data_IF_899689103767
#
_entry.id   IF_899689103767
#
_cell.length_a   1.000
_cell.length_b   1.000
_cell.length_c   1.000
_cell.angle_alpha   90.00
_cell.angle_beta   90.00
_cell.angle_gamma   90.00
#
_symmetry.space_group_name_H-M   'P 1'
#
loop_
_entity.id
_entity.type
_entity.pdbx_description
1 polymer ?
#
# COMPACT_ATOMS: atom_id res chain seq x y z
N UNK A 1 8.47 8.37 -9.36
CA UNK A 1 8.23 6.46 -9.21
C UNK A 1 8.93 5.93 -8.28
N UNK A 2 9.97 6.05 -7.68
CA UNK A 2 10.94 5.72 -6.38
C UNK A 2 10.07 5.32 -5.56
N UNK A 3 9.82 6.70 -4.96
CA UNK A 3 9.19 6.90 -3.50
C UNK A 3 7.75 5.80 -3.54
N UNK A 4 6.98 5.36 -4.89
CA UNK A 4 5.81 4.76 -4.75
C UNK A 4 6.28 3.88 -4.65
N UNK A 5 7.11 3.40 -5.35
CA UNK A 5 7.82 1.72 -5.43
C UNK A 5 8.12 1.50 -3.93
N UNK A 6 9.37 1.82 -3.08
CA UNK A 6 9.04 2.09 -2.21
C UNK A 6 8.41 2.04 -1.23
N UNK A 7 6.82 2.80 -0.84
CA UNK A 7 6.06 2.69 -0.55
C UNK A 7 5.24 1.66 -0.52
N UNK A 8 4.97 1.08 -1.81
CA UNK A 8 4.22 0.07 -2.34
C UNK A 8 5.27 -1.56 -1.43
N UNK A 9 6.19 -1.81 -1.59
CA UNK A 9 7.25 -2.34 -0.93
C UNK A 9 6.69 -2.48 0.63
N UNK A 10 6.71 -1.88 1.10
CA UNK A 10 6.48 -1.26 2.71
C UNK A 10 5.02 -1.95 2.83
N UNK A 11 4.16 -1.43 2.24
CA UNK A 11 3.18 -1.85 2.24
C UNK A 11 2.48 -3.54 2.05
N UNK A 12 3.34 -3.42 1.64
CA UNK A 12 3.69 -5.50 0.94
C UNK A 12 4.34 -6.20 2.25
N UNK A 13 5.41 -5.82 2.60
CA UNK A 13 6.36 -6.38 3.46
C UNK A 13 6.80 -6.16 5.10
N UNK A 14 6.30 -4.74 5.51
CA UNK A 14 6.82 -4.25 6.66
C UNK A 14 6.17 -5.59 7.77
N UNK A 15 6.73 -5.69 8.86
CA UNK A 15 6.65 -5.88 10.14
C UNK A 15 5.29 -5.38 10.36
N UNK A 16 5.23 -4.21 11.23
CA UNK A 16 4.01 -3.74 11.49
C UNK A 16 3.32 -2.61 10.18
N UNK A 17 2.47 -2.96 10.09
CA UNK A 17 1.55 -1.99 8.59
C UNK A 17 1.65 -0.68 8.74
N UNK A 18 1.44 -0.25 8.18
CA UNK A 18 1.19 1.33 8.44
C UNK A 18 0.30 1.73 6.96
N UNK A 19 -0.93 1.89 7.49
CA UNK A 19 -2.08 2.03 6.99
C UNK A 19 -2.23 3.46 5.81
N UNK A 20 -1.02 4.11 6.09
CA UNK A 20 -0.77 5.31 5.35
C UNK A 20 -0.26 4.93 4.04
N UNK A 21 0.55 3.50 3.91
CA UNK A 21 1.30 3.31 3.12
C UNK A 21 0.09 2.66 1.73
N UNK A 22 -0.80 2.45 2.35
CA UNK A 22 -2.04 2.10 1.45
C UNK A 22 -3.20 3.09 1.22
N UNK A 23 -3.20 4.16 2.07
CA UNK A 23 -3.71 5.03 1.13
C UNK A 23 -3.18 6.04 0.29
N UNK A 24 -1.69 6.36 0.41
CA UNK A 24 -0.77 6.96 -0.61
C UNK A 24 -0.68 6.08 -1.98
N UNK A 25 -0.76 4.23 -1.83
CA UNK A 25 -0.62 3.57 -2.87
C UNK A 25 -2.69 3.87 -3.59
N UNK A 26 -3.43 3.91 -2.32
CA UNK A 26 -4.93 4.46 -3.61
C UNK A 26 -4.90 5.67 -3.73
N UNK A 27 -4.45 6.71 -3.16
CA UNK A 27 -4.60 7.82 -3.72
C UNK A 27 -3.60 8.27 -5.00
N UNK A 28 -2.45 7.65 -5.17
CA UNK A 28 -1.65 7.83 -6.40
C UNK A 28 -2.04 7.39 -7.32
N UNK A 29 -3.04 6.05 -7.01
CA UNK A 29 -3.78 5.44 -8.24
C UNK A 29 -5.32 6.16 -8.95
N UNK A 30 -5.58 6.50 -7.47
CA UNK A 30 -6.97 7.47 -7.94
C UNK A 30 -6.65 8.89 -8.99
N UNK A 31 -5.50 9.51 -8.57
CA UNK A 31 -5.81 10.81 -9.04
C UNK A 31 -4.36 10.94 -10.20
N UNK A 32 -4.50 9.51 -10.93
CA UNK A 32 -3.48 9.41 -12.08
C UNK A 32 -2.18 9.10 -12.12
N UNK A 33 -1.25 9.51 -10.95
CA UNK A 33 0.30 9.65 -10.99
C UNK A 33 0.62 7.99 -10.51
N UNK A 34 0.09 6.58 -10.66
CA UNK A 34 0.68 5.62 -10.68
C UNK A 34 -0.32 5.15 -11.32
N UNK A 35 0.29 4.02 -12.32
CA UNK A 35 -0.42 3.15 -12.58
C UNK A 35 0.21 1.74 -12.75
N UNK A 36 -0.71 1.01 -11.17
CA UNK A 36 0.19 -0.40 -11.32
C UNK A 36 0.21 -1.26 -11.87
N UNK A 37 -0.39 -1.34 -13.32
CA UNK A 37 -0.22 -2.52 -14.15
C UNK A 37 0.64 -1.87 -15.13
N UNK A 38 1.73 -0.94 -14.79
CA UNK A 38 3.23 -0.68 -15.20
C UNK A 38 4.24 -1.44 -15.08
N UNK A 39 4.52 -1.90 -16.41
CA UNK A 39 5.89 -2.70 -16.59
C UNK A 39 7.15 -2.49 -15.79
N UNK A 40 7.05 -1.12 -16.23
CA UNK A 40 8.25 -0.63 -15.40
C UNK A 40 8.01 -0.40 -13.69
N UNK A 41 7.01 -0.14 -12.86
CA UNK A 41 6.68 0.14 -11.78
C UNK A 41 6.62 -1.23 -11.59
N UNK A 42 5.90 -2.42 -11.81
CA UNK A 42 6.41 -3.62 -11.43
C UNK A 42 7.68 -4.87 -11.50
N UNK A 43 8.40 -3.92 -12.48
CA UNK A 43 9.68 -3.88 -12.22
C UNK A 43 10.82 -3.80 -11.00
N UNK A 44 10.23 -2.54 -10.73
CA UNK A 44 10.70 -1.79 -10.00
C UNK A 44 10.36 -2.41 -8.59
N UNK A 45 9.35 -2.69 -8.26
CA UNK A 45 9.13 -2.87 -6.67
C UNK A 45 9.27 -4.41 -6.97
N UNK A 46 9.60 -5.28 -7.73
CA UNK A 46 10.18 -6.42 -7.76
C UNK A 46 11.65 -6.49 -7.08
N UNK A 47 12.39 -5.52 -7.91
CA UNK A 47 13.06 -5.62 -7.51
C UNK A 47 13.54 -5.12 -6.09
N UNK A 48 12.85 -3.92 -5.44
CA UNK A 48 13.02 -3.79 -4.21
C UNK A 48 12.49 -4.95 -3.15
N UNK A 49 11.74 -5.82 -3.65
CA UNK A 49 11.24 -7.05 -2.83
C UNK A 49 12.48 -8.17 -2.87
N UNK A 50 12.84 -8.48 -3.67
CA UNK A 50 14.26 -9.13 -4.01
C UNK A 50 15.70 -9.05 -2.69
N UNK A 51 15.58 -7.73 -2.27
CA UNK A 51 16.45 -7.15 -1.45
C UNK A 51 16.38 -8.35 0.20
N UNK A 52 17.23 -8.64 0.11
CA UNK A 52 17.63 -9.37 1.75
C UNK A 52 17.16 -8.52 2.62
N UNK A 53 16.23 -9.35 3.79
CA UNK A 53 15.98 -8.58 4.73
C UNK A 53 14.42 -8.27 5.13
N UNK A 54 14.22 -8.01 3.60
CA UNK A 54 12.40 -7.87 3.80
C UNK A 54 11.57 -9.50 4.49
N UNK A 55 10.50 -8.63 4.78
CA UNK A 55 9.51 -10.09 5.33
C UNK A 55 8.61 -10.20 4.00
N UNK A 56 8.03 -11.61 4.01
CA UNK A 56 7.01 -11.82 3.00
C UNK A 56 6.05 -10.81 2.86
N UNK A 57 5.27 -11.27 1.36
CA UNK A 57 4.47 -10.03 1.41
C UNK A 57 3.30 -11.20 2.15
N UNK A 58 2.71 -10.15 2.72
CA UNK A 58 1.80 -10.31 3.70
C UNK A 58 0.18 -9.62 3.47
N UNK A 59 -0.81 -10.22 2.68
CA UNK A 59 -1.88 -10.05 2.80
C UNK A 59 -2.89 -10.48 3.27
N UNK A 60 -2.79 -11.19 4.37
CA UNK A 60 -3.71 -11.62 5.22
C UNK A 60 -4.77 -11.18 6.02
N UNK A 61 -5.61 -11.50 6.17
CA UNK A 61 -6.95 -11.42 7.17
C UNK A 61 -6.69 -10.41 8.40
N UNK A 62 -5.43 -10.87 8.83
CA UNK A 62 -4.71 -10.69 9.82
C UNK A 62 -4.24 -9.05 10.00
N UNK A 63 -3.60 -8.94 8.38
CA UNK A 63 -2.68 -7.61 8.33
C UNK A 63 -3.40 -6.67 8.20
N UNK A 64 -4.89 -7.44 7.60
CA UNK A 64 -6.06 -6.58 7.42
C UNK A 64 -6.80 -5.53 8.25
N UNK A 65 -7.25 -6.97 9.95
CA UNK A 65 -7.38 -5.96 10.69
C UNK A 65 -6.16 -5.55 11.52
N UNK A 66 -5.12 -5.37 11.11
CA UNK A 66 -4.07 -4.36 12.03
C UNK A 66 -4.35 -3.01 11.55
N UNK A 67 -4.45 -3.17 10.18
CA UNK A 67 -4.42 -1.61 9.64
C UNK A 67 -6.00 -1.30 9.58
N UNK A 68 -7.25 -1.77 10.00
CA UNK A 68 -8.20 -1.10 10.43
C UNK A 68 -8.10 -0.52 11.40
N UNK A 69 -7.72 -1.05 12.38
CA UNK A 69 -7.79 -0.47 13.67
C UNK A 69 -6.95 0.68 13.29
N UNK A 70 -5.80 1.22 12.32
CA UNK A 70 -5.03 2.58 12.64
C UNK A 70 -5.67 3.44 11.76
N UNK A 71 -7.08 3.47 11.38
CA UNK A 71 -7.66 3.85 10.39
C UNK A 71 -7.89 5.05 11.52
N UNK A 72 -8.26 5.69 12.78
CA UNK A 72 -8.85 6.23 13.62
C UNK A 72 -7.56 6.67 14.28
N UNK A 73 -6.76 6.21 14.76
CA UNK A 73 -5.73 6.48 15.75
C UNK A 73 -4.39 6.79 15.09
N UNK A 74 -4.43 6.80 13.67
CA UNK A 74 -3.12 6.33 12.91
C UNK A 74 -3.17 7.38 11.46
N UNK A 75 -4.31 7.17 10.56
CA UNK A 75 -4.69 8.11 9.42
C UNK A 75 -5.59 9.09 9.94
N UNK A 76 -6.63 9.06 10.27
CA UNK A 76 -7.39 10.67 10.56
C UNK A 76 -6.77 11.74 10.90
N UNK A 77 -5.90 11.61 11.95
CA UNK A 77 -4.98 12.95 12.18
C UNK A 77 -4.25 13.62 11.48
N UNK A 78 -3.49 12.97 9.92
CA UNK A 78 -2.93 13.22 9.21
C UNK A 78 -3.46 13.28 8.15
N UNK A 79 -4.78 13.00 7.51
CA UNK A 79 -5.52 13.52 6.82
C UNK A 79 -6.21 15.15 6.84
N UNK A 80 -6.13 15.18 5.93
CA UNK A 80 -7.75 16.62 5.63
C UNK A 80 -9.16 15.70 6.29
N UNK A 81 -9.82 16.33 6.43
CA UNK A 81 -11.50 15.72 7.26
C UNK A 81 -12.06 15.16 5.70
N UNK A 82 -12.13 16.01 4.22
CA UNK A 82 -12.30 15.46 3.28
C UNK A 82 -11.76 14.89 2.55
N UNK A 83 -10.48 14.76 3.02
CA UNK A 83 -9.60 13.19 2.11
C UNK A 83 -9.81 11.81 2.91
N UNK A 84 -10.20 12.03 4.10
CA UNK A 84 -10.40 10.75 5.06
C UNK A 84 -11.37 10.70 4.89
N UNK A 85 -12.65 11.27 4.36
CA UNK A 85 -14.27 11.07 4.63
C UNK A 85 -14.17 10.30 2.48
N UNK A 86 -13.25 10.56 1.95
CA UNK A 86 -13.32 9.74 0.98
C UNK A 86 -12.23 8.82 0.41
N UNK A 87 -11.54 8.63 1.62
CA UNK A 87 -11.23 6.88 1.46
C UNK A 87 -11.57 5.66 1.57
N UNK A 88 -11.52 5.02 0.70
CA UNK A 88 -12.54 3.88 0.86
C UNK A 88 -11.37 2.71 1.17
N UNK A 89 -10.83 2.14 2.96
CA UNK A 89 -10.34 1.32 2.82
C UNK A 89 -10.43 -0.09 2.23
N UNK A 90 -11.19 -0.59 2.19
CA UNK A 90 -11.45 -1.76 0.54
C UNK A 90 -10.97 -1.90 -0.09
N UNK A 91 -10.94 -0.88 -0.68
CA UNK A 91 -10.60 -0.07 -2.01
C UNK A 91 -9.29 -0.45 -2.42
N UNK A 92 -8.74 0.70 -1.32
CA UNK A 92 -6.97 0.53 -1.19
C UNK A 92 -6.83 -1.13 -0.56
N UNK A 93 -6.86 -1.81 0.03
CA UNK A 93 -6.14 -2.50 0.23
C UNK A 93 -6.61 -3.83 -0.63
N UNK A 94 -7.74 -3.97 -1.32
CA UNK A 94 -8.41 -4.69 -2.66
C UNK A 94 -6.90 -4.46 -3.71
N UNK A 95 -6.67 -3.08 -4.05
CA UNK A 95 -5.98 -2.78 -5.04
C UNK A 95 -4.31 -3.58 -4.46
N UNK A 96 -3.96 -2.89 -3.21
CA UNK A 96 -2.82 -3.83 -2.75
C UNK A 96 -2.77 -5.40 -3.18
N UNK A 97 -3.59 -5.91 -2.64
CA UNK A 97 -3.84 -7.41 -2.84
C UNK A 97 -3.28 -8.17 -4.22
N UNK A 98 -4.33 -6.86 -5.30
CA UNK A 98 -4.23 -7.38 -6.69
C UNK A 98 -3.10 -7.07 -7.36
N UNK A 99 -2.30 -5.91 -6.86
CA UNK A 99 -0.95 -5.46 -6.78
C UNK A 99 -0.04 -7.01 -6.45
N UNK A 100 -0.23 -7.24 -5.51
CA UNK A 100 0.58 -8.26 -4.76
C UNK A 100 1.11 -9.91 -5.68
N UNK A 101 -0.58 -10.35 -6.02
CA UNK A 101 -0.69 -10.98 -7.60
C UNK A 101 0.14 -11.16 -8.66
N UNK A 102 0.50 -9.85 -9.13
CA UNK A 102 1.57 -9.23 -9.88
C UNK A 102 3.17 -9.52 -9.36
N UNK A 103 3.89 -9.33 -8.15
CA UNK A 103 4.89 -9.13 -8.09
C UNK A 103 5.61 -10.23 -7.26
N UNK A 104 4.43 -11.58 -7.07
CA UNK A 104 4.69 -12.80 -6.44
C UNK A 104 5.33 -13.30 -7.71
#
# INVERSE_FOLDING_TARGET
MEAYAEKTRAALTRREPAVRDFYDFDYAVQVGYLQPEAADFVALVRQKLAILGNEGIDVSDTRREQLVRQLEAELRPVLRPADFKAFNFDRAFARVVAFAGRVS
#
